data_IF_952004646154
#
_entry.id   IF_952004646154
#
_cell.length_a   1.000
_cell.length_b   1.000
_cell.length_c   1.000
_cell.angle_alpha   90.00
_cell.angle_beta   90.00
_cell.angle_gamma   90.00
#
_symmetry.space_group_name_H-M   'P 1'
#
loop_
_entity.id
_entity.type
_entity.pdbx_description
1 polymer ?
#
# COMPACT_ATOMS: atom_id res chain seq x y z
N UNK A 1 1.11 3.44 -18.74
CA UNK A 1 0.31 4.02 -20.25
C UNK A 1 -0.64 5.11 -20.26
N UNK A 2 -1.37 5.19 -19.18
CA UNK A 2 -2.58 6.57 -19.79
C UNK A 2 -1.47 7.81 -18.81
N UNK A 3 -0.15 8.14 -17.82
CA UNK A 3 0.51 8.57 -17.62
C UNK A 3 2.08 7.91 -17.26
N UNK A 4 2.44 7.48 -18.56
CA UNK A 4 3.79 6.55 -18.31
C UNK A 4 5.12 7.15 -18.29
N UNK A 5 5.01 8.56 -19.07
CA UNK A 5 6.01 9.47 -18.76
C UNK A 5 5.90 9.99 -17.44
N UNK A 6 5.34 10.77 -16.55
CA UNK A 6 5.49 10.74 -15.10
C UNK A 6 5.58 9.76 -14.45
N UNK A 7 5.36 8.57 -14.13
CA UNK A 7 6.32 7.02 -13.45
C UNK A 7 7.51 7.45 -13.93
N UNK A 8 8.17 6.91 -15.40
CA UNK A 8 9.37 7.40 -15.79
C UNK A 8 10.13 8.52 -14.96
N UNK A 9 9.52 9.83 -15.38
CA UNK A 9 10.28 10.58 -14.35
C UNK A 9 10.56 10.51 -13.03
N UNK A 10 9.96 9.69 -12.38
CA UNK A 10 9.41 9.83 -11.15
C UNK A 10 10.48 8.76 -10.15
N UNK A 11 10.65 7.92 -11.19
CA UNK A 11 12.21 7.00 -10.74
C UNK A 11 13.28 7.01 -11.93
N UNK A 12 13.56 8.19 -12.40
CA UNK A 12 14.52 8.29 -13.57
C UNK A 12 15.86 8.34 -12.57
N UNK A 13 16.16 9.05 -11.38
CA UNK A 13 17.73 8.85 -10.91
C UNK A 13 17.41 7.34 -10.30
N UNK A 14 16.22 6.56 -10.00
CA UNK A 14 16.64 5.46 -9.82
C UNK A 14 17.07 4.16 -10.22
N UNK A 15 16.40 3.81 -11.23
CA UNK A 15 16.63 3.25 -12.49
C UNK A 15 18.06 3.12 -13.58
N UNK A 16 18.97 4.28 -12.90
CA UNK A 16 20.49 4.45 -13.35
C UNK A 16 21.13 3.26 -12.57
N UNK A 17 20.87 3.16 -11.13
CA UNK A 17 21.73 2.25 -10.64
C UNK A 17 21.08 1.46 -9.85
N UNK A 18 19.52 0.77 -10.24
CA UNK A 18 18.91 -0.19 -9.93
C UNK A 18 18.41 -1.22 -10.83
N UNK A 19 19.11 -2.38 -11.11
CA UNK A 19 19.26 -3.15 -12.20
C UNK A 19 17.63 -3.51 -12.90
N UNK A 20 17.47 -3.77 -11.52
CA UNK A 20 15.61 -4.67 -11.29
C UNK A 20 14.70 -4.08 -11.45
N UNK A 21 14.53 -2.85 -11.63
CA UNK A 21 14.13 -1.66 -11.84
C UNK A 21 14.05 -1.41 -12.85
N UNK A 22 15.38 -0.99 -13.69
CA UNK A 22 15.71 -1.09 -14.99
C UNK A 22 15.24 -2.02 -15.88
N UNK A 23 15.53 -3.23 -15.85
CA UNK A 23 14.54 -4.29 -16.07
C UNK A 23 12.87 -3.83 -16.22
N UNK A 24 12.47 -3.84 -15.01
CA UNK A 24 11.01 -3.20 -15.05
C UNK A 24 10.45 -2.41 -15.89
N UNK A 25 11.38 -1.46 -15.80
CA UNK A 25 11.61 -0.42 -17.02
C UNK A 25 11.35 -0.92 -18.44
N UNK A 26 12.70 -1.50 -18.89
CA UNK A 26 12.97 -2.32 -20.11
C UNK A 26 11.34 -3.19 -20.42
N UNK A 27 10.78 -3.79 -19.44
CA UNK A 27 9.39 -4.54 -19.93
C UNK A 27 8.35 -2.92 -20.81
N UNK A 28 8.23 -1.97 -19.36
CA UNK A 28 6.87 -0.54 -19.76
C UNK A 28 7.39 -0.19 -21.01
N UNK A 29 8.73 -0.34 -21.26
CA UNK A 29 8.95 0.75 -22.65
C UNK A 29 8.91 0.03 -23.68
N UNK A 30 8.63 -1.38 -23.71
CA UNK A 30 8.48 -2.13 -24.74
C UNK A 30 7.21 -2.37 -25.08
N UNK A 31 6.16 -2.75 -23.73
CA UNK A 31 5.06 -2.53 -23.76
C UNK A 31 4.29 -1.34 -24.16
N UNK A 32 4.90 -0.07 -24.17
CA UNK A 32 4.69 1.37 -24.64
C UNK A 32 5.12 1.64 -25.91
N UNK A 33 5.80 1.27 -25.92
CA UNK A 33 6.06 1.22 -27.76
C UNK A 33 5.68 -0.08 -28.87
N UNK A 34 5.02 -0.83 -28.31
CA UNK A 34 4.32 -1.99 -29.03
C UNK A 34 2.84 -1.19 -28.66
N UNK A 35 2.53 -0.34 -27.88
CA UNK A 35 1.12 0.23 -28.28
C UNK A 35 0.17 -0.72 -27.12
N UNK A 36 -0.96 -0.05 -26.40
CA UNK A 36 -1.33 -0.88 -25.29
C UNK A 36 -2.37 -2.04 -25.77
N UNK A 37 -2.41 -3.19 -25.98
CA UNK A 37 -3.11 -4.21 -26.28
C UNK A 37 -3.91 -4.61 -25.41
N UNK A 38 -3.77 -4.57 -24.12
CA UNK A 38 -5.03 -4.82 -23.70
C UNK A 38 -5.36 -3.29 -22.41
N UNK A 39 -6.14 -2.79 -22.91
CA UNK A 39 -6.64 -1.45 -22.13
C UNK A 39 -7.16 -1.76 -21.00
N UNK A 40 -7.98 -2.93 -20.41
CA UNK A 40 -8.41 -2.89 -19.64
C UNK A 40 -7.56 -3.42 -18.29
N UNK A 41 -7.35 -2.85 -16.95
CA UNK A 41 -6.94 -2.82 -15.95
C UNK A 41 -7.33 -3.12 -14.81
N UNK A 42 -7.32 -4.22 -14.01
CA UNK A 42 -8.26 -4.64 -12.74
C UNK A 42 -7.06 -4.55 -11.38
N UNK A 43 -7.46 -3.52 -10.66
CA UNK A 43 -6.87 -3.02 -9.78
C UNK A 43 -7.61 -3.88 -8.36
N UNK A 44 -7.10 -4.14 -7.25
CA UNK A 44 -7.27 -4.58 -5.94
C UNK A 44 -6.13 -3.86 -5.25
N UNK A 45 -6.99 -3.18 -4.24
CA UNK A 45 -6.17 -2.37 -3.74
C UNK A 45 -6.36 -2.14 -2.15
N UNK A 46 -5.16 -1.80 -1.12
CA UNK A 46 -5.80 -1.51 0.16
C UNK A 46 -4.71 -0.63 0.97
N UNK A 47 -5.50 0.76 1.04
CA UNK A 47 -5.01 2.25 1.89
C UNK A 47 -4.79 1.33 3.20
N UNK A 48 -3.81 1.94 3.71
CA UNK A 48 -3.56 1.38 4.88
C UNK A 48 -3.63 2.83 5.99
N UNK A 49 -3.86 2.66 7.30
CA UNK A 49 -3.73 4.36 7.77
C UNK A 49 -3.84 3.77 9.30
N UNK A 50 -3.25 4.81 9.93
CA UNK A 50 -2.94 4.87 11.66
C UNK A 50 -3.95 6.43 12.04
N UNK A 51 -4.47 6.29 12.86
CA UNK A 51 -5.38 7.13 13.95
C UNK A 51 -4.01 7.87 14.10
N UNK A 52 -3.83 9.12 14.58
CA UNK A 52 -2.88 9.56 14.97
C UNK A 52 -3.38 11.10 15.67
N UNK A 53 -2.73 11.22 16.89
CA UNK A 53 -3.48 12.11 17.64
C UNK A 53 -2.60 13.67 17.05
N UNK A 54 -3.64 14.91 16.53
CA UNK A 54 -3.26 15.92 15.99
C UNK A 54 -2.58 16.47 16.88
N UNK A 55 -1.05 17.29 16.84
CA UNK A 55 -0.48 18.09 17.53
C UNK A 55 -1.34 19.50 17.51
N UNK A 56 -2.13 19.88 18.33
CA UNK A 56 -2.87 20.99 19.02
C UNK A 56 -1.68 21.84 19.37
N UNK A 57 -1.89 23.07 19.01
CA UNK A 57 -0.98 24.18 19.81
C UNK A 57 -1.82 24.95 21.23
N UNK A 58 -3.67 24.50 20.95
CA UNK A 58 -4.07 25.48 21.88
C UNK A 58 -4.33 24.41 23.36
N UNK A 59 -4.36 25.12 24.61
CA UNK A 59 -4.77 24.79 25.77
C UNK A 59 -5.74 24.07 26.33
N UNK A 60 -6.35 23.37 25.05
CA UNK A 60 -7.66 22.71 25.04
C UNK A 60 -7.31 21.30 25.34
N UNK A 61 -7.54 20.58 26.64
CA UNK A 61 -6.64 19.15 26.92
C UNK A 61 -7.51 17.93 26.46
N UNK A 62 -8.53 18.82 24.95
CA UNK A 62 -9.68 17.96 24.18
C UNK A 62 -8.78 16.84 23.09
N UNK A 63 -8.11 15.83 22.83
CA UNK A 63 -7.51 15.16 21.87
C UNK A 63 -8.02 15.28 20.83
N UNK A 64 -7.96 15.85 19.38
CA UNK A 64 -8.04 15.48 18.46
C UNK A 64 -7.77 14.63 17.75
N UNK A 65 -8.05 13.58 16.96
CA UNK A 65 -7.05 12.30 15.97
C UNK A 65 -7.91 12.79 14.62
N UNK A 66 -6.47 11.99 13.51
CA UNK A 66 -6.64 12.46 12.45
C UNK A 66 -6.09 10.72 11.70
N UNK A 67 -6.75 10.86 10.42
CA UNK A 67 -6.49 9.53 9.72
C UNK A 67 -4.91 9.73 8.92
N UNK A 68 -4.28 8.99 8.86
CA UNK A 68 -2.69 9.40 8.52
C UNK A 68 -2.62 7.85 7.82
N UNK A 69 -2.26 7.80 6.42
CA UNK A 69 -2.12 6.84 5.47
C UNK A 69 -0.16 6.46 5.97
N UNK A 70 -0.37 5.21 5.75
CA UNK A 70 0.80 4.69 5.99
C UNK A 70 1.66 4.28 4.45
N UNK A 71 0.54 3.14 4.04
CA UNK A 71 0.82 3.07 2.49
C UNK A 71 -0.51 2.84 1.97
N UNK A 72 -0.63 3.19 0.15
CA UNK A 72 -1.52 1.94 -0.67
C UNK A 72 -1.02 1.09 -0.96
N UNK A 73 -1.08 -0.30 -0.98
CA UNK A 73 -0.89 -1.61 -1.59
C UNK A 73 -1.78 -2.00 -2.66
N UNK A 74 -1.46 -2.28 -3.99
CA UNK A 74 -1.61 -2.14 -5.21
C UNK A 74 -1.40 -3.73 -5.91
N UNK A 75 -0.34 -4.72 -4.88
CA UNK A 75 0.33 -6.29 -5.24
C UNK A 75 -0.09 -7.40 -4.58
N UNK A 76 -0.16 -8.50 -4.56
CA UNK A 76 0.10 -9.25 -3.49
C UNK A 76 -0.61 -9.08 -2.13
N UNK A 77 -1.74 -8.42 -2.54
CA UNK A 77 -2.97 -7.88 -0.79
C UNK A 77 -3.12 -8.79 -0.41
N UNK A 78 -2.47 -9.46 0.88
CA UNK A 78 -2.92 -10.41 2.05
C UNK A 78 -3.78 -10.09 2.88
N UNK A 79 -4.66 -10.69 3.20
CA UNK A 79 -5.63 -10.65 4.12
C UNK A 79 -7.42 -10.87 3.89
N UNK A 80 -7.48 -10.62 2.42
CA UNK A 80 -8.66 -10.76 1.49
C UNK A 80 -9.66 -11.83 2.11
N UNK A 81 -9.50 -12.70 2.91
CA UNK A 81 -10.22 -13.93 3.03
C UNK A 81 -10.41 -13.73 4.57
N UNK A 82 -9.05 -14.05 5.37
CA UNK A 82 -8.79 -13.76 6.75
C UNK A 82 -9.54 -12.38 7.55
N UNK A 83 -9.66 -11.14 6.89
CA UNK A 83 -10.40 -10.40 7.57
C UNK A 83 -11.94 -10.34 7.55
N UNK A 84 -12.61 -10.91 7.26
CA UNK A 84 -13.91 -11.85 6.87
C UNK A 84 -14.05 -12.49 8.56
N UNK A 85 -13.14 -13.07 8.49
CA UNK A 85 -13.24 -14.80 9.20
C UNK A 85 -12.81 -13.68 10.27
N UNK A 86 -11.78 -13.32 10.75
CA UNK A 86 -11.28 -12.47 12.25
C UNK A 86 -12.74 -11.23 12.19
N UNK A 87 -13.45 -10.91 11.69
CA UNK A 87 -15.02 -9.82 12.38
C UNK A 87 -16.17 -10.96 12.77
N UNK A 88 -16.26 -11.95 11.99
CA UNK A 88 -17.59 -12.73 12.10
C UNK A 88 -16.84 -13.87 13.54
N UNK A 89 -15.53 -13.92 14.14
CA UNK A 89 -14.87 -14.24 14.85
C UNK A 89 -14.79 -13.37 16.28
N UNK A 90 -14.60 -12.29 16.46
CA UNK A 90 -14.91 -10.68 17.20
C UNK A 90 -16.71 -10.65 17.41
N UNK A 91 -17.53 -10.87 16.51
CA UNK A 91 -19.16 -10.72 16.75
C UNK A 91 -19.37 -12.01 17.32
N UNK A 92 -18.65 -13.30 17.22
CA UNK A 92 -19.09 -14.49 17.88
C UNK A 92 -18.71 -14.38 19.38
N UNK A 93 -17.72 -13.76 19.73
CA UNK A 93 -17.30 -13.09 21.14
C UNK A 93 -18.05 -12.08 21.87
N UNK A 94 -17.98 -10.86 21.14
CA UNK A 94 -19.22 -10.36 21.74
C UNK A 94 -20.60 -10.31 21.61
N UNK A 95 -21.07 -11.29 20.92
CA UNK A 95 -22.28 -11.83 21.25
C UNK A 95 -22.17 -13.28 22.41
N UNK A 96 -21.20 -13.46 22.85
CA UNK A 96 -21.09 -14.53 23.82
C UNK A 96 -21.02 -13.58 25.02
N UNK A 97 -20.38 -12.77 25.02
CA UNK A 97 -20.40 -11.60 26.34
C UNK A 97 -21.53 -11.03 26.41
N UNK A 98 -22.87 -11.07 25.63
CA UNK A 98 -23.65 -10.35 25.66
C UNK A 98 -23.88 -8.34 25.45
N UNK A 99 -22.18 -8.18 24.42
CA UNK A 99 -21.88 -7.00 24.08
C UNK A 99 -22.82 -6.68 22.97
N UNK A 100 -23.26 -5.47 22.79
CA UNK A 100 -24.08 -4.68 20.94
C UNK A 100 -23.13 -5.01 20.43
N UNK A 101 -24.13 -5.60 19.16
CA UNK A 101 -23.03 -5.65 17.65
C UNK A 101 -23.05 -4.70 16.55
N UNK A 102 -24.13 -3.35 17.31
CA UNK A 102 -24.78 -2.30 16.60
C UNK A 102 -22.88 -1.47 15.85
N UNK A 103 -21.98 -1.58 16.56
CA UNK A 103 -20.98 -0.88 16.68
C UNK A 103 -19.93 -1.77 15.71
N UNK A 104 -19.84 -3.02 15.29
CA UNK A 104 -19.17 -3.93 14.71
C UNK A 104 -19.40 -3.67 13.50
N UNK A 105 -18.44 -3.26 12.70
CA UNK A 105 -18.73 -2.87 10.89
C UNK A 105 -18.35 -4.45 10.51
N UNK A 106 -19.59 -4.54 9.68
CA UNK A 106 -19.78 -5.64 8.29
C UNK A 106 -18.70 -5.49 7.17
N UNK A 107 -17.93 -6.73 7.55
CA UNK A 107 -16.88 -6.69 6.03
C UNK A 107 -17.29 -7.96 5.45
N UNK A 108 -17.31 -7.02 4.13
CA UNK A 108 -17.83 -8.00 3.06
C UNK A 108 -16.56 -8.16 1.71
N UNK A 109 -15.90 -7.94 2.45
CA UNK A 109 -14.08 -7.86 1.75
C UNK A 109 -13.93 -9.14 0.37
N UNK A 110 -14.55 -10.36 0.95
CA UNK A 110 -14.58 -11.58 -0.18
C UNK A 110 -15.53 -11.08 -1.18
N UNK A 111 -16.69 -10.85 -0.80
CA UNK A 111 -18.15 -10.82 -1.81
C UNK A 111 -17.38 -9.50 -3.22
N UNK A 112 -17.12 -8.37 -2.08
CA UNK A 112 -16.44 -7.63 -3.08
C UNK A 112 -15.78 -7.98 -4.15
N UNK A 113 -14.17 -8.74 -4.04
CA UNK A 113 -13.48 -9.14 -4.48
C UNK A 113 -14.27 -10.48 -5.99
N UNK A 114 -15.01 -10.72 -5.48
CA UNK A 114 -15.86 -12.05 -6.44
C UNK A 114 -16.56 -10.89 -6.94
N UNK A 115 -17.40 -10.02 -7.17
CA UNK A 115 -18.18 -8.77 -7.28
C UNK A 115 -17.49 -8.39 -8.45
N UNK A 116 -15.93 -8.12 -7.76
CA UNK A 116 -15.17 -6.84 -9.23
C UNK A 116 -15.05 -8.32 -9.92
N UNK A 117 -14.49 -9.18 -10.05
CA UNK A 117 -14.20 -10.13 -11.29
C UNK A 117 -15.94 -10.56 -12.12
N UNK A 118 -16.62 -10.47 -11.41
CA UNK A 118 -17.87 -10.94 -12.03
C UNK A 118 -18.59 -9.59 -12.98
N UNK A 119 -18.12 -8.44 -12.34
CA UNK A 119 -18.98 -6.98 -13.12
C UNK A 119 -17.64 -6.64 -14.19
N UNK A 120 -16.56 -7.29 -14.30
CA UNK A 120 -15.93 -7.42 -15.63
C UNK A 120 -16.34 -8.14 -16.76
N UNK A 121 -17.80 -7.90 -16.66
CA UNK A 121 -18.62 -8.28 -17.86
C UNK A 121 -18.06 -10.11 -18.50
N UNK A 122 -17.97 -10.72 -18.31
CA UNK A 122 -17.59 -12.25 -17.85
C UNK A 122 -18.75 -12.47 -18.73
N UNK A 123 -18.82 -13.35 -19.82
CA UNK A 123 -19.70 -14.60 -20.18
C UNK A 123 -18.89 -15.61 -20.97
N UNK A 124 -19.77 -16.72 -20.36
CA UNK A 124 -19.13 -18.05 -20.97
C UNK A 124 -19.75 -17.89 -22.03
N UNK A 125 -18.79 -18.56 -23.44
CA UNK A 125 -19.27 -18.89 -24.10
C UNK A 125 -19.86 -20.54 -24.29
N UNK A 126 -20.96 -20.54 -23.56
CA UNK A 126 -21.38 -22.61 -23.91
C UNK A 126 -20.61 -23.42 -25.12
N UNK A 127 -20.58 -23.19 -26.22
CA UNK A 127 -19.91 -23.74 -27.30
C UNK A 127 -18.48 -24.17 -26.77
N UNK A 128 -17.44 -23.52 -26.47
CA UNK A 128 -16.09 -23.89 -26.61
C UNK A 128 -15.32 -23.59 -24.74
N UNK A 129 -16.42 -22.77 -23.77
CA UNK A 129 -16.17 -22.77 -22.40
C UNK A 129 -15.15 -21.59 -22.52
N UNK A 130 -14.95 -21.13 -23.17
CA UNK A 130 -13.97 -19.45 -23.44
C UNK A 130 -14.51 -18.56 -22.01
N UNK A 131 -14.15 -17.97 -21.33
CA UNK A 131 -14.47 -17.04 -20.84
C UNK A 131 -14.63 -15.62 -21.89
N UNK A 132 -15.71 -14.96 -22.00
CA UNK A 132 -15.60 -13.41 -22.92
C UNK A 132 -15.82 -12.26 -21.89
N UNK A 133 -15.29 -11.49 -22.49
CA UNK A 133 -15.27 -10.10 -22.33
C UNK A 133 -16.34 -9.35 -23.67
N UNK A 134 -17.73 -8.84 -23.19
CA UNK A 134 -18.60 -7.70 -23.90
C UNK A 134 -18.92 -9.02 -25.41
N UNK A 135 -18.85 -10.42 -25.02
CA UNK A 135 -18.60 -11.53 -26.36
C UNK A 135 -18.29 -11.66 -27.26
N UNK A 136 -16.78 -11.00 -27.18
CA UNK A 136 -16.19 -11.01 -28.21
C UNK A 136 -14.65 -11.01 -27.78
N UNK A 137 -13.87 -11.52 -26.78
CA UNK A 137 -12.44 -11.40 -26.52
C UNK A 137 -12.12 -12.15 -25.35
N UNK A 138 -11.51 -13.55 -25.51
CA UNK A 138 -11.19 -14.32 -24.71
C UNK A 138 -10.25 -13.48 -23.59
N UNK A 139 -10.87 -13.91 -22.49
CA UNK A 139 -10.56 -13.10 -21.18
C UNK A 139 -9.27 -14.57 -20.82
N UNK A 140 -8.40 -14.08 -20.54
CA UNK A 140 -7.67 -14.65 -19.47
C UNK A 140 -7.48 -13.39 -18.66
N UNK A 141 -7.34 -13.90 -17.10
CA UNK A 141 -7.16 -12.59 -16.16
C UNK A 141 -5.46 -13.07 -15.48
N UNK A 142 -4.78 -12.47 -15.42
CA UNK A 142 -3.58 -12.59 -14.72
C UNK A 142 -3.33 -12.08 -13.42
N UNK A 143 -3.85 -12.82 -12.11
CA UNK A 143 -4.14 -12.70 -10.97
C UNK A 143 -2.18 -12.96 -10.83
N UNK A 144 -1.87 -11.31 -10.28
CA UNK A 144 -0.56 -11.66 -9.99
C UNK A 144 -0.46 -11.20 -8.30
N UNK A 145 -0.20 -12.54 -7.74
CA UNK A 145 0.44 -12.83 -6.47
C UNK A 145 1.81 -12.59 -6.30
N UNK A 146 2.60 -12.56 -7.40
CA UNK A 146 4.35 -13.23 -7.54
C UNK A 146 4.36 -11.32 -7.25
N UNK A 147 6.13 -11.72 -6.66
CA UNK A 147 6.90 -10.09 -7.12
C UNK A 147 6.85 -9.44 -7.95
N UNK A 148 6.55 -7.79 -8.51
CA UNK A 148 6.98 -7.56 -9.75
C UNK A 148 8.06 -7.47 -9.72
N UNK A 149 9.03 -7.23 -9.09
CA UNK A 149 10.49 -7.35 -9.29
C UNK A 149 11.27 -8.53 -8.86
N UNK A 150 12.17 -8.80 -9.49
CA UNK A 150 12.60 -10.23 -9.22
C UNK A 150 14.04 -10.52 -10.12
N UNK A 151 14.94 -10.87 -9.12
CA UNK A 151 16.35 -11.38 -9.49
C UNK A 151 16.23 -12.29 -10.46
N UNK A 152 15.26 -13.54 -10.72
CA UNK A 152 15.46 -14.61 -11.03
C UNK A 152 15.09 -14.28 -12.54
N UNK A 153 15.96 -14.32 -13.88
CA UNK A 153 15.69 -13.91 -14.96
C UNK A 153 14.52 -14.13 -16.05
N UNK A 154 14.50 -15.94 -15.48
CA UNK A 154 12.87 -16.43 -15.99
C UNK A 154 11.64 -15.49 -15.45
N UNK A 155 11.78 -15.32 -14.59
CA UNK A 155 9.95 -14.95 -14.11
C UNK A 155 10.01 -13.31 -14.77
N UNK A 156 11.43 -12.77 -14.89
CA UNK A 156 11.28 -11.93 -15.36
C UNK A 156 10.89 -11.23 -17.00
N UNK A 157 11.48 -12.79 -17.51
CA UNK A 157 11.20 -13.12 -18.95
C UNK A 157 9.45 -13.35 -18.90
N UNK A 158 9.20 -14.46 -18.04
CA UNK A 158 7.42 -14.30 -17.99
C UNK A 158 6.33 -13.09 -17.62
N UNK A 159 6.92 -12.08 -16.55
CA UNK A 159 6.75 -11.07 -16.25
C UNK A 159 6.63 -9.71 -18.01
N UNK A 160 7.47 -10.26 -18.70
CA UNK A 160 7.98 -9.50 -19.91
C UNK A 160 6.34 -10.40 -21.25
N UNK A 161 6.13 -11.52 -20.82
CA UNK A 161 5.22 -12.20 -21.62
C UNK A 161 3.54 -11.54 -21.17
N UNK A 162 3.46 -12.06 -19.93
CA UNK A 162 2.03 -11.42 -19.26
C UNK A 162 2.06 -9.63 -19.74
N UNK A 163 2.89 -8.98 -19.63
CA UNK A 163 2.70 -7.49 -19.21
C UNK A 163 2.16 -7.53 -20.59
N UNK A 164 2.65 -7.90 -22.18
CA UNK A 164 2.90 -7.57 -23.22
C UNK A 164 1.42 -8.26 -23.81
N UNK A 165 0.88 -9.41 -23.07
CA UNK A 165 -0.15 -10.20 -23.62
C UNK A 165 -1.62 -9.11 -23.53
N UNK A 166 -2.55 -10.17 -24.06
CA UNK A 166 -3.93 -9.61 -24.26
C UNK A 166 -4.74 -9.84 -22.80
N UNK A 167 -4.37 -10.43 -22.00
CA UNK A 167 -4.85 -10.79 -20.78
C UNK A 167 -5.45 -9.40 -19.84
N UNK A 168 -5.91 -9.73 -19.39
CA UNK A 168 -6.11 -8.33 -18.44
C UNK A 168 -5.00 -8.65 -17.05
N UNK A 169 -4.42 -7.81 -16.79
CA UNK A 169 -3.42 -8.05 -15.43
C UNK A 169 -4.11 -7.24 -14.22
N UNK A 170 -4.24 -7.75 -13.08
CA UNK A 170 -4.33 -7.80 -11.52
C UNK A 170 -3.23 -7.86 -10.98
N UNK A 171 -2.65 -6.78 -10.27
CA UNK A 171 -2.17 -5.27 -10.94
C UNK A 171 -1.56 -5.90 -12.07
N UNK A 172 -1.00 -4.89 -13.31
CA UNK A 172 -0.47 -4.37 -14.37
C UNK A 172 1.02 -4.04 -13.43
N UNK A 173 2.47 -4.30 -14.00
CA UNK A 173 3.70 -3.78 -13.78
C UNK A 173 3.58 -2.37 -13.70
N UNK A 174 3.18 -1.46 -14.80
CA UNK A 174 3.02 -0.24 -14.49
C UNK A 174 2.14 0.40 -12.96
N UNK A 175 0.98 -0.71 -13.37
CA UNK A 175 0.00 0.38 -11.67
C UNK A 175 0.42 -0.82 -10.33
N UNK A 176 1.43 -2.04 -10.41
CA UNK A 176 2.19 -1.75 -9.15
C UNK A 176 3.34 -1.04 -8.66
N UNK A 177 4.16 -0.66 -9.85
CA UNK A 177 5.04 0.53 -9.59
C UNK A 177 4.19 1.71 -9.24
N UNK A 178 3.36 1.96 -9.51
CA UNK A 178 2.11 3.26 -9.33
C UNK A 178 1.65 3.35 -7.90
N UNK A 179 2.00 1.87 -7.24
CA UNK A 179 1.73 2.04 -5.23
C UNK A 179 3.20 1.96 -4.36
N UNK A 180 4.22 2.77 -4.88
CA UNK A 180 5.64 2.51 -4.75
C UNK A 180 5.61 3.79 -3.40
N UNK A 181 6.44 3.32 -2.75
CA UNK A 181 6.61 4.62 -1.61
C UNK A 181 7.41 5.82 -2.11
N UNK A 182 7.69 6.07 -3.34
CA UNK A 182 8.40 7.03 -4.08
C UNK A 182 7.30 7.57 -4.50
N UNK A 183 6.33 7.09 -5.07
CA UNK A 183 5.27 7.42 -6.03
C UNK A 183 4.20 8.34 -4.79
N UNK A 184 3.68 7.50 -3.77
CA UNK A 184 3.49 7.64 -2.66
C UNK A 184 4.11 9.44 -2.09
N UNK A 185 5.22 9.55 -2.57
CA UNK A 185 5.99 10.77 -1.70
C UNK A 185 5.79 12.06 -2.89
N UNK A 186 6.01 11.45 -3.95
CA UNK A 186 5.88 12.61 -4.68
C UNK A 186 3.92 13.31 -4.85
N UNK A 187 3.43 12.23 -4.76
CA UNK A 187 1.81 12.59 -5.12
C UNK A 187 1.16 13.11 -3.71
N UNK A 188 2.39 13.51 -2.41
CA UNK A 188 2.10 14.46 -1.43
C UNK A 188 2.40 15.85 -1.72
N UNK A 189 3.23 15.99 -2.68
CA UNK A 189 3.77 17.30 -2.74
C UNK A 189 2.52 18.29 -3.55
N UNK A 190 3.19 19.51 -3.26
CA UNK A 190 1.66 20.46 -3.77
C UNK A 190 1.81 20.61 -5.15
N UNK A 191 0.28 20.44 -5.96
CA UNK A 191 0.01 20.44 -7.17
C UNK A 191 -0.46 19.07 -7.63
N UNK A 192 0.47 17.96 -7.28
CA UNK A 192 0.51 16.33 -7.69
C UNK A 192 -0.30 15.63 -7.53
N UNK A 193 -1.56 15.77 -6.54
CA UNK A 193 -2.88 14.91 -6.50
C UNK A 193 -3.96 16.02 -7.57
N UNK A 194 -3.90 17.58 -7.63
CA UNK A 194 -5.16 17.79 -8.31
C UNK A 194 -4.40 18.08 -9.99
N UNK A 195 -3.58 17.09 -9.94
CA UNK A 195 -2.72 17.08 -11.56
C UNK A 195 -3.68 16.10 -11.88
N UNK A 196 -4.07 14.69 -11.16
CA UNK A 196 -5.16 13.80 -11.35
C UNK A 196 -6.42 14.28 -11.19
N UNK A 197 -6.60 14.82 -10.98
CA UNK A 197 -8.41 15.59 -10.85
C UNK A 197 -8.84 16.85 -11.34
N UNK A 198 -8.46 16.95 -12.23
CA UNK A 198 -8.84 18.22 -13.11
C UNK A 198 -9.91 19.15 -12.85
N UNK A 199 -11.17 18.14 -12.55
CA UNK A 199 -11.89 18.85 -12.23
C UNK A 199 -12.22 19.57 -11.21
N UNK A 200 -12.38 20.67 -11.09
CA UNK A 200 -12.50 21.54 -9.95
C UNK A 200 -13.72 21.31 -8.66
N UNK A 201 -15.05 20.22 -9.73
CA UNK A 201 -15.82 19.78 -8.74
C UNK A 201 -15.48 18.86 -7.44
N UNK A 202 -13.97 18.02 -7.90
CA UNK A 202 -13.11 17.14 -7.05
C UNK A 202 -12.84 18.01 -5.91
N UNK A 203 -12.22 19.24 -5.86
CA UNK A 203 -11.69 19.90 -4.94
C UNK A 203 -11.82 19.24 -3.56
N UNK A 204 -12.96 19.04 -2.69
CA UNK A 204 -13.38 18.18 -1.68
C UNK A 204 -12.75 16.53 -1.24
N UNK A 205 -12.94 16.01 -2.17
CA UNK A 205 -12.26 14.96 -2.55
C UNK A 205 -10.72 14.77 -3.22
N UNK A 206 -9.84 16.01 -2.87
CA UNK A 206 -8.35 16.14 -3.32
C UNK A 206 -8.50 16.67 -1.73
N UNK A 207 -8.52 17.46 -0.76
CA UNK A 207 -8.31 17.68 0.82
C UNK A 207 -8.93 16.88 1.47
N UNK A 208 -9.76 15.40 1.17
CA UNK A 208 -9.56 14.40 1.60
C UNK A 208 -8.48 13.76 1.55
N UNK A 209 -8.00 13.53 0.44
CA UNK A 209 -6.74 12.44 -0.30
C UNK A 209 -5.65 13.06 0.86
N UNK A 210 -5.39 14.69 0.63
CA UNK A 210 -4.68 15.28 1.31
C UNK A 210 -4.54 15.19 2.73
N UNK A 211 -5.16 15.54 3.60
CA UNK A 211 -5.44 15.31 5.14
C UNK A 211 -5.48 14.20 5.53
N UNK A 212 -4.93 13.27 4.87
CA UNK A 212 -4.42 11.92 5.19
C UNK A 212 -3.38 11.73 4.76
N UNK A 213 -2.23 12.68 4.23
CA UNK A 213 -1.10 12.20 3.83
C UNK A 213 -0.29 12.65 5.09
N UNK A 214 0.55 11.94 5.66
CA UNK A 214 2.01 12.08 6.33
C UNK A 214 3.08 12.82 5.63
N UNK A 215 3.61 13.91 6.22
CA UNK A 215 5.02 14.22 5.07
C UNK A 215 6.17 13.44 4.95
N UNK A 216 6.30 13.34 3.54
CA UNK A 216 7.39 13.06 3.19
C UNK A 216 8.68 13.66 2.02
N UNK A 217 9.91 13.18 1.76
CA UNK A 217 10.79 13.77 1.46
C UNK A 217 11.44 12.96 0.28
N UNK A 218 12.11 13.44 -0.73
CA UNK A 218 12.81 12.93 -1.39
C UNK A 218 14.51 12.87 -0.76
N UNK A 219 15.54 12.06 -0.64
CA UNK A 219 16.79 11.95 -0.11
C UNK A 219 17.61 12.03 -1.33
N UNK A 220 17.70 13.65 -1.89
CA UNK A 220 18.35 13.55 -3.51
C UNK A 220 18.51 15.23 -2.79
N UNK A 221 19.85 15.56 -3.28
CA UNK A 221 20.54 16.79 -3.26
C UNK A 221 20.99 17.01 -4.76
N UNK A 222 19.53 17.52 -5.05
CA UNK A 222 19.63 18.27 -6.14
C UNK A 222 19.24 19.86 -6.53
N UNK A 223 19.56 20.41 -7.60
CA UNK A 223 18.59 22.34 -7.64
C UNK A 223 17.17 22.04 -7.35
N UNK A 224 16.49 20.77 -7.66
CA UNK A 224 15.19 20.64 -7.84
C UNK A 224 14.75 20.59 -6.32
N UNK A 225 15.48 19.83 -5.47
CA UNK A 225 15.01 19.71 -3.93
C UNK A 225 15.85 20.37 -3.23
N UNK A 226 15.29 21.77 -3.09
CA UNK A 226 15.57 23.04 -2.08
C UNK A 226 15.22 22.44 -0.55
N UNK A 227 14.42 21.51 0.14
CA UNK A 227 14.28 20.96 1.27
C UNK A 227 15.30 20.08 1.87
N UNK A 228 16.03 19.57 0.92
CA UNK A 228 17.00 18.09 1.38
C UNK A 228 17.77 19.03 2.49
N UNK A 229 18.51 20.40 2.16
CA UNK A 229 19.12 20.61 3.42
C UNK A 229 18.41 20.74 5.06
N UNK A 230 17.16 21.21 4.64
CA UNK A 230 16.78 21.73 6.15
C UNK A 230 16.05 20.04 6.62
N UNK A 231 15.70 19.11 5.56
CA UNK A 231 15.61 18.05 6.20
C UNK A 231 16.40 17.33 6.88
N UNK A 232 17.96 16.94 6.42
CA UNK A 232 18.92 16.60 7.05
C UNK A 232 19.05 17.28 8.34
N UNK A 233 19.02 19.13 8.63
CA UNK A 233 19.23 19.06 9.81
C UNK A 233 17.88 19.33 10.44
N UNK A 234 16.78 18.76 10.34
CA UNK A 234 16.07 18.52 10.87
C UNK A 234 16.23 17.22 11.91
N UNK A 235 16.27 16.30 11.10
CA UNK A 235 16.50 14.52 11.48
C UNK A 235 18.05 14.93 12.47
N UNK A 236 18.98 15.66 11.90
CA UNK A 236 19.87 15.78 13.17
C UNK A 236 19.50 16.41 14.19
N UNK A 237 18.73 17.50 14.51
CA UNK A 237 17.91 17.54 16.22
C UNK A 237 17.08 16.64 16.58
N UNK A 238 15.99 15.96 15.49
CA UNK A 238 14.92 15.28 16.38
C UNK A 238 14.69 14.15 15.32
N UNK A 239 16.12 13.03 15.32
CA UNK A 239 15.71 11.88 14.55
C UNK A 239 14.33 10.27 14.41
N UNK A 240 14.38 10.63 15.84
CA UNK A 240 13.21 9.62 16.35
C UNK A 240 11.94 10.22 15.72
N UNK A 241 11.54 11.45 15.25
CA UNK A 241 10.26 11.79 14.47
C UNK A 241 10.40 11.39 12.86
N UNK A 242 11.25 10.82 12.65
CA UNK A 242 11.38 10.25 11.04
C UNK A 242 11.55 8.70 11.09
N UNK A 243 11.17 8.02 10.07
CA UNK A 243 11.20 6.77 9.36
C UNK A 243 12.00 6.73 7.90
N UNK A 244 12.96 6.11 7.59
CA UNK A 244 13.21 6.17 6.52
C UNK A 244 13.04 4.37 5.93
N UNK A 245 12.24 4.36 4.39
CA UNK A 245 11.66 3.63 4.32
C UNK A 245 11.88 3.22 2.77
N UNK A 246 12.48 1.54 2.55
CA UNK A 246 12.86 1.03 0.85
C UNK A 246 11.80 1.97 0.04
N UNK A 247 11.68 2.76 -1.56
CA UNK A 247 10.80 3.38 -1.83
C UNK A 247 9.91 1.54 -3.00
N UNK A 248 10.44 0.68 -2.56
CA UNK A 248 10.22 -0.19 -3.58
C UNK A 248 9.38 -1.62 -2.20
N UNK A 249 9.09 -0.83 -1.30
CA UNK A 249 9.09 -1.66 0.20
C UNK A 249 7.67 -2.77 -0.22
N UNK A 250 6.87 -2.37 -1.11
CA UNK A 250 5.40 -3.29 -1.33
C UNK A 250 5.82 -4.48 -2.74
N UNK A 251 6.81 -3.77 -3.47
CA UNK A 251 7.34 -4.67 -4.88
C UNK A 251 8.11 -5.85 -4.14
N UNK A 252 8.65 -5.88 -3.14
CA UNK A 252 9.45 -6.99 -2.66
C UNK A 252 9.05 -7.69 -1.50
N UNK A 253 8.69 -8.86 -1.56
CA UNK A 253 8.21 -9.72 -0.59
C UNK A 253 9.77 -10.10 0.31
N UNK A 254 9.50 -10.39 1.61
CA UNK A 254 10.37 -11.06 2.67
C UNK A 254 10.98 -12.99 1.83
N UNK A 255 10.41 -13.10 1.50
CA UNK A 255 11.13 -14.23 0.47
C UNK A 255 12.56 -14.65 -0.45
N UNK A 256 13.02 -13.24 -0.67
CA UNK A 256 13.97 -12.85 -1.58
C UNK A 256 15.07 -12.53 -0.38
N UNK A 257 16.10 -13.90 0.04
CA UNK A 257 17.50 -14.00 1.32
C UNK A 257 18.27 -12.35 1.07
N UNK A 258 17.90 -11.44 0.56
CA UNK A 258 18.71 -10.54 0.39
C UNK A 258 18.60 -9.18 1.71
N UNK A 259 19.74 -9.26 2.38
CA UNK A 259 19.63 -8.29 3.42
C UNK A 259 19.58 -6.75 3.24
N UNK A 260 19.35 -6.51 2.50
CA UNK A 260 18.66 -5.17 2.10
C UNK A 260 17.09 -4.46 3.36
N UNK A 261 17.75 -4.17 4.28
CA UNK A 261 16.75 -3.16 5.22
C UNK A 261 16.13 -2.33 4.58
N UNK A 262 14.81 -2.51 5.22
CA UNK A 262 13.52 -2.16 4.28
C UNK A 262 13.26 -0.51 5.24
N UNK A 263 13.40 -0.79 6.69
CA UNK A 263 13.13 0.55 7.29
C UNK A 263 14.11 0.92 8.18
N UNK A 264 14.63 1.95 8.37
CA UNK A 264 15.43 2.75 9.32
C UNK A 264 15.17 3.46 9.90
N UNK A 265 14.98 3.65 11.79
CA UNK A 265 14.61 4.84 12.39
C UNK A 265 15.45 5.45 13.53
N UNK A 266 15.27 6.48 14.16
CA UNK A 266 16.13 7.29 14.88
C UNK A 266 17.44 7.42 14.82
N UNK A 267 18.34 7.68 15.42
CA UNK A 267 19.65 7.38 14.89
C UNK A 267 20.26 6.95 13.74
N UNK A 268 19.47 5.84 13.35
CA UNK A 268 20.36 5.29 12.74
C UNK A 268 19.89 5.67 11.09
N UNK A 269 18.97 6.40 11.16
CA UNK A 269 19.05 7.03 10.07
C UNK A 269 20.23 7.69 9.49
N UNK A 270 20.70 8.75 10.46
CA UNK A 270 22.13 9.67 10.25
C UNK A 270 23.03 8.93 9.90
N UNK A 271 23.40 7.48 10.60
CA UNK A 271 24.45 6.50 10.19
C UNK A 271 24.55 5.73 9.01
N UNK A 272 23.37 5.45 8.70
CA UNK A 272 23.03 4.79 7.04
C UNK A 272 23.36 6.26 6.12
N UNK A 273 22.47 7.28 5.94
CA UNK A 273 22.58 8.24 5.14
C UNK A 273 23.78 8.56 5.28
N UNK A 274 24.75 8.70 5.99
CA UNK A 274 26.76 9.17 6.27
C UNK A 274 27.14 8.08 5.04
N UNK A 275 26.68 6.56 5.57
CA UNK A 275 27.54 5.80 5.23
C UNK A 275 26.86 5.10 3.16
N UNK A 276 25.78 6.06 3.18
CA UNK A 276 25.38 5.66 1.68
C UNK A 276 25.58 6.92 1.06
N UNK A 277 25.73 6.18 -0.30
CA UNK A 277 26.74 6.77 -1.32
C UNK A 277 25.43 7.63 -2.27
N UNK A 278 25.20 8.79 -2.60
CA UNK A 278 24.05 9.75 -2.83
C UNK A 278 22.86 8.75 -3.62
N UNK A 279 23.62 7.64 -4.76
CA UNK A 279 22.78 6.72 -5.70
C UNK A 279 21.91 5.97 -4.75
N UNK A 280 22.61 5.47 -3.40
CA UNK A 280 21.72 4.79 -2.60
C UNK A 280 20.95 5.27 -1.83
N UNK A 281 21.21 6.58 -1.77
CA UNK A 281 19.68 7.46 -0.83
C UNK A 281 18.40 7.18 -2.00
N UNK A 282 18.99 7.75 -3.32
CA UNK A 282 17.75 7.25 -4.06
C UNK A 282 17.18 6.26 -3.90
N UNK A 283 17.45 5.25 -3.24
CA UNK A 283 16.07 3.67 -3.26
C UNK A 283 15.85 4.01 -2.01
N UNK A 284 15.34 5.21 -0.97
CA UNK A 284 14.74 4.92 0.29
C UNK A 284 14.08 6.30 -0.18
N UNK A 285 12.91 6.46 0.99
CA UNK A 285 12.54 8.29 1.07
C UNK A 285 12.60 8.26 2.63
N UNK A 286 12.56 9.76 3.38
CA UNK A 286 12.11 9.81 4.38
C UNK A 286 10.47 10.09 4.49
N UNK A 287 9.80 9.58 5.69
CA UNK A 287 8.48 9.76 6.14
C UNK A 287 8.56 10.35 7.84
N UNK A 288 7.48 11.35 7.77
CA UNK A 288 7.76 11.49 9.20
C UNK A 288 6.77 10.49 10.04
N UNK A 289 7.78 9.96 11.04
CA UNK A 289 6.84 8.60 11.96
C UNK A 289 5.54 9.28 12.64
N UNK A 290 5.08 8.43 12.34
CA UNK A 290 3.36 8.36 12.94
C UNK A 290 3.28 8.18 14.10
N UNK A 291 2.28 8.77 15.01
CA UNK A 291 2.18 8.64 16.55
C UNK A 291 0.47 7.90 17.00
N UNK A 292 0.58 7.12 16.09
CA UNK A 292 -0.87 6.06 16.79
C UNK A 292 -1.07 6.25 17.63
N UNK A 293 -2.71 6.46 18.25
CA UNK A 293 -3.31 5.87 19.35
C UNK A 293 -2.72 4.78 19.65
N UNK A 294 -2.46 4.71 20.89
CA UNK A 294 -2.01 3.23 21.36
C UNK A 294 -3.46 3.20 22.24
N UNK A 295 -3.58 1.38 22.18
CA UNK A 295 -4.96 1.20 22.89
C UNK A 295 -4.67 -0.39 24.09
N UNK A 296 -5.26 -0.64 24.72
CA UNK A 296 -4.82 -2.09 25.39
C UNK A 296 -5.82 -2.90 24.97
N UNK A 297 -5.45 -4.28 24.46
CA UNK A 297 -6.28 -5.49 23.51
C UNK A 297 -5.02 -6.51 24.14
N UNK A 298 -5.81 -7.42 23.88
CA UNK A 298 -5.31 -8.88 24.71
C UNK A 298 -5.39 -9.55 22.86
N UNK A 299 -3.87 -9.96 22.77
CA UNK A 299 -3.39 -11.27 21.29
C UNK A 299 -2.94 -12.56 21.73
N UNK A 300 -3.81 -12.96 20.87
CA UNK A 300 -3.63 -14.80 20.86
C UNK A 300 -2.87 -15.43 19.86
N UNK A 301 -1.83 -15.51 20.56
CA UNK A 301 -0.56 -16.13 19.70
C UNK A 301 -0.69 -17.50 19.70
N UNK A 302 -0.38 -18.18 18.43
CA UNK A 302 -0.56 -19.68 18.59
C UNK A 302 0.41 -20.48 18.65
N UNK A 303 1.52 -20.08 19.69
CA UNK A 303 2.62 -20.96 20.49
C UNK A 303 2.63 -19.81 21.51
N UNK A 304 3.40 -20.31 22.47
CA UNK A 304 3.71 -19.85 23.75
C UNK A 304 4.92 -19.62 23.21
N UNK A 305 4.84 -17.96 23.18
CA UNK A 305 5.94 -16.92 22.45
C UNK A 305 6.73 -17.03 24.19
N UNK A 306 7.68 -16.69 24.45
CA UNK A 306 8.15 -16.94 25.67
C UNK A 306 8.31 -15.59 26.87
N UNK A 307 7.25 -14.53 25.38
CA UNK A 307 7.58 -12.77 25.92
C UNK A 307 6.11 -13.09 26.89
N UNK A 308 5.15 -14.02 26.45
CA UNK A 308 3.73 -13.93 27.01
C UNK A 308 3.77 -14.41 28.41
N UNK A 309 3.75 -14.00 29.29
CA UNK A 309 4.05 -13.95 30.64
C UNK A 309 2.21 -14.39 30.84
N UNK A 310 2.51 -15.82 30.99
CA UNK A 310 0.85 -16.45 31.03
C UNK A 310 0.21 -15.90 32.36
N UNK A 311 -1.22 -15.17 31.55
CA UNK A 311 -2.06 -14.66 32.41
C UNK A 311 -2.87 -13.40 31.71
N UNK A 312 -3.56 -13.05 32.34
CA UNK A 312 -5.05 -11.97 32.09
C UNK A 312 -4.13 -10.55 31.55
N UNK A 313 -3.15 -10.40 31.08
CA UNK A 313 -2.42 -9.46 30.40
C UNK A 313 -3.00 -8.75 29.50
N UNK A 314 -3.53 -7.15 29.48
CA UNK A 314 -3.78 -6.50 28.07
C UNK A 314 -2.45 -5.86 27.80
N UNK A 315 -1.83 -5.45 26.31
CA UNK A 315 -1.15 -5.60 25.90
C UNK A 315 -1.78 -4.10 25.63
N UNK A 316 0.02 -3.12 25.77
CA UNK A 316 -0.59 -2.03 24.81
C UNK A 316 -0.29 -2.27 22.69
N UNK A 317 -1.08 -2.18 22.67
CA UNK A 317 -1.43 -1.95 21.06
C UNK A 317 -1.65 -0.92 20.02
N UNK A 318 -0.87 -1.04 19.34
CA UNK A 318 -1.01 0.06 17.86
C UNK A 318 -1.95 -0.61 16.76
N UNK A 319 -3.27 0.03 16.52
CA UNK A 319 -4.15 -0.88 15.16
C UNK A 319 -3.70 -0.01 14.12
N UNK A 320 -3.76 -0.50 12.84
CA UNK A 320 -3.53 -0.10 11.47
C UNK A 320 -4.66 -0.14 10.93
N UNK A 321 -5.92 0.30 10.02
CA UNK A 321 -6.59 0.31 9.43
C UNK A 321 -6.51 0.21 7.76
N UNK A 322 -6.73 -0.76 7.32
CA UNK A 322 -6.49 -0.94 5.86
C UNK A 322 -8.10 -0.74 4.97
N UNK A 323 -8.17 -0.04 4.22
CA UNK A 323 -9.35 -0.46 3.37
C UNK A 323 -9.28 -0.45 1.98
N UNK A 324 -9.85 -2.01 1.53
CA UNK A 324 -10.24 -2.39 0.50
C UNK A 324 -10.86 -1.34 -0.51
N UNK A 325 -10.46 -1.73 -1.62
CA UNK A 325 -10.66 -1.31 -2.90
C UNK A 325 -10.40 -1.87 -3.92
N UNK A 326 -11.04 -2.26 -5.13
CA UNK A 326 -11.27 -2.39 -6.00
C UNK A 326 -12.08 -1.71 -7.70
N UNK A 327 -11.19 -1.66 -8.75
CA UNK A 327 -11.25 -0.66 -9.71
C UNK A 327 -10.66 -1.52 -10.62
N UNK A 328 -12.23 -1.43 -11.75
CA UNK A 328 -12.12 -1.64 -13.08
C UNK A 328 -11.98 -0.95 -14.10
N UNK A 329 -11.09 -0.70 -15.00
CA UNK A 329 -11.32 0.65 -15.85
C UNK A 329 -10.53 0.30 -17.31
N UNK A 330 -10.24 1.43 -18.12
CA UNK A 330 -9.88 1.36 -19.25
C UNK A 330 -8.60 2.08 -19.44
N UNK A 331 -7.36 2.08 -19.01
CA UNK A 331 -6.32 2.73 -19.13
C UNK A 331 -5.80 3.48 -20.33
N UNK A 332 -6.48 3.49 -21.29
CA UNK A 332 -5.90 4.03 -22.67
C UNK A 332 -7.41 5.29 -22.58
N UNK A 333 -8.63 4.81 -22.71
CA UNK A 333 -9.62 6.09 -22.53
C UNK A 333 -9.98 6.53 -21.06
N UNK A 334 -9.22 6.33 -19.57
CA UNK A 334 -9.51 6.92 -18.80
C UNK A 334 -10.77 6.54 -18.41
N UNK A 335 -11.77 5.58 -18.96
CA UNK A 335 -12.69 5.22 -18.47
C UNK A 335 -13.00 4.30 -17.25
N UNK A 336 -13.96 4.53 -16.11
CA UNK A 336 -13.73 3.58 -14.84
C UNK A 336 -15.16 3.04 -15.18
N UNK A 337 -15.09 1.67 -15.39
CA UNK A 337 -15.99 0.51 -15.28
C UNK A 337 -17.05 -0.22 -13.93
N UNK A 338 -16.14 -0.06 -13.19
CA UNK A 338 -16.03 -0.17 -11.68
C UNK A 338 -15.45 0.32 -11.08
N UNK A 339 -16.23 1.24 -9.49
CA UNK A 339 -14.93 1.48 -8.53
C UNK A 339 -15.93 1.40 -6.84
N UNK A 340 -15.26 0.68 -6.96
CA UNK A 340 -15.86 0.25 -5.19
C UNK A 340 -15.17 0.06 -4.32
N UNK A 341 -15.28 0.85 -2.59
CA UNK A 341 -14.77 0.40 -1.39
C UNK A 341 -15.22 -0.53 -0.19
N UNK A 342 -15.30 -1.85 -0.57
CA UNK A 342 -16.46 -2.65 0.63
C UNK A 342 -14.98 -3.24 0.88
N UNK A 343 -15.13 -3.58 2.08
CA UNK A 343 -14.30 -4.19 3.28
C UNK A 343 -13.23 -3.68 3.72
N UNK A 344 -12.78 -3.94 4.96
CA UNK A 344 -11.41 -3.77 5.59
C UNK A 344 -10.89 -4.44 6.36
N UNK A 345 -9.71 -4.94 6.98
CA UNK A 345 -8.78 -5.02 7.41
C UNK A 345 -8.01 -3.97 8.56
N UNK A 346 -8.20 -5.00 9.43
CA UNK A 346 -7.54 -4.46 11.28
C UNK A 346 -6.28 -5.30 11.20
N UNK A 347 -5.42 -5.05 11.21
CA UNK A 347 -4.07 -4.88 12.12
C UNK A 347 -3.12 -4.74 13.28
N UNK A 348 -3.18 -5.26 14.22
CA UNK A 348 -2.75 -4.92 15.56
C UNK A 348 -1.74 -5.31 16.08
N UNK A 349 -0.42 -4.30 16.34
CA UNK A 349 0.61 -4.51 16.73
C UNK A 349 1.00 -4.21 18.08
N UNK A 350 2.09 -4.97 18.89
CA UNK A 350 2.60 -4.05 20.39
C UNK A 350 3.32 -2.72 19.91
N UNK A 351 2.66 -1.88 20.61
CA UNK A 351 2.81 -0.57 20.57
C UNK A 351 4.87 -0.59 20.54
N UNK A 352 5.32 -1.19 20.73
CA UNK A 352 7.14 -1.34 21.10
C UNK A 352 7.79 -1.73 19.74
N UNK A 353 6.24 -2.23 19.20
CA UNK A 353 7.43 -2.45 17.42
C UNK A 353 7.20 -1.87 16.54
N UNK A 354 8.17 -1.66 15.60
CA UNK A 354 8.89 -0.77 14.66
C UNK A 354 8.41 -1.22 12.69
N UNK A 355 8.32 -2.40 12.99
CA UNK A 355 7.43 -2.65 11.54
C UNK A 355 5.93 -3.45 11.56
N UNK A 356 5.75 -3.67 10.93
CA UNK A 356 3.93 -4.70 10.66
C UNK A 356 4.01 -5.73 9.64
N UNK A 357 3.74 -6.67 9.88
CA UNK A 357 3.97 -7.75 9.26
C UNK A 357 3.38 -9.04 9.81
N UNK A 358 2.65 -9.69 9.63
CA UNK A 358 2.21 -10.89 10.03
C UNK A 358 3.39 -12.07 10.33
N UNK A 359 3.60 -11.91 9.43
CA UNK A 359 5.38 -12.72 9.75
C UNK A 359 6.28 -12.58 10.46
N UNK A 360 6.18 -11.28 11.35
CA UNK A 360 7.42 -10.94 12.26
C UNK A 360 6.69 -11.18 13.58
N UNK A 361 6.25 -12.23 13.77
CA UNK A 361 5.58 -12.35 15.18
C UNK A 361 5.08 -11.65 15.97
N UNK A 362 4.67 -10.47 16.06
CA UNK A 362 4.46 -9.63 16.47
C UNK A 362 3.10 -8.45 16.00
N UNK A 363 2.63 -9.01 15.31
CA UNK A 363 1.27 -8.52 14.44
C UNK A 363 0.15 -9.48 14.48
N UNK A 364 -1.29 -9.33 14.69
CA UNK A 364 -2.23 -9.76 14.29
C UNK A 364 -3.30 -9.43 13.79
N UNK A 365 -3.85 -10.22 13.45
CA UNK A 365 -5.38 -10.00 12.72
C UNK A 365 -6.51 -9.23 13.80
N UNK A 366 -7.05 -8.45 13.14
CA UNK A 366 -8.18 -7.92 14.13
C UNK A 366 -9.07 -7.29 13.05
N UNK A 367 -10.86 -6.72 14.35
CA UNK A 367 -11.55 -5.79 13.21
C UNK A 367 -11.77 -4.65 14.32
N UNK A 368 -12.64 -3.91 14.11
CA UNK A 368 -12.88 -2.70 13.82
C UNK A 368 -14.13 -2.47 15.17
N UNK A 369 -13.90 -1.87 16.17
CA UNK A 369 -15.19 -1.08 16.76
C UNK A 369 -15.48 -0.36 16.94
N UNK A 370 -16.53 0.24 16.27
CA UNK A 370 -16.58 1.67 16.51
C UNK A 370 -17.38 2.51 17.74
N UNK A 371 -16.53 3.65 18.15
CA UNK A 371 -16.49 4.32 19.65
C UNK A 371 -17.01 5.63 19.11
N UNK A 372 -17.84 6.28 20.04
CA UNK A 372 -18.44 7.48 19.48
C UNK A 372 -17.40 8.49 19.73
#
# INVERSE_FOLDING_TARGET
MRDYEFLREVYQGIIQHNHLLAKAFDIMDQVHSEGIKQPLTLLFQRADYMICEKNSNDNDDTKIYELKQVEVNGTSIGGLAFSEITTNLHQRILSKLGLNLANSVENRTLSNTVEALYKACLTLDENDFSLRLDQRHDVAVVFNQENMLNKRKNLMKVRRIIERSTAIKAPSLIAALAHSKIVQQVLSEPGMVERFFPNPEEAPLIKAIRDTYAKMWRIEENEKNEQFSEIIERIKKQPNNFVMKLTEYALWNAFNNDEVKKIYLGEEILETLSNFEADQRLAYILMEKLRPKSVKNHIVWAEDVEESSGGDFFEEVTPELGIFGTLLGNIATGEVLHNAQIGHKLRTKLASANACGIENVKTAYDTTYLVD
#
